data_IF_558782931249
#
_entry.id   IF_558782931249
#
_cell.length_a   1.000
_cell.length_b   1.000
_cell.length_c   1.000
_cell.angle_alpha   90.00
_cell.angle_beta   90.00
_cell.angle_gamma   90.00
#
_symmetry.space_group_name_H-M   'P 1'
#
loop_
_entity.id
_entity.type
_entity.pdbx_description
1 polymer ?
#
# COMPACT_ATOMS: atom_id res chain seq x y z
N UNK A 1 -9.96 -11.54 18.50
CA UNK A 1 -9.15 -10.52 17.89
C UNK A 1 -9.39 -10.39 16.43
N UNK A 2 -9.89 -9.67 15.63
CA UNK A 2 -9.79 -9.27 14.29
C UNK A 2 -8.20 -9.76 13.74
N UNK A 3 -8.26 -10.11 12.96
CA UNK A 3 -6.93 -10.20 12.41
C UNK A 3 -6.60 -8.99 10.93
N UNK A 4 -5.59 -8.17 11.17
CA UNK A 4 -4.91 -7.55 10.17
C UNK A 4 -3.72 -7.94 9.30
N UNK A 5 -3.88 -8.56 8.58
CA UNK A 5 -2.67 -8.75 7.06
C UNK A 5 -2.30 -7.62 6.70
N UNK A 6 -0.68 -7.09 7.16
CA UNK A 6 -0.16 -5.90 6.52
C UNK A 6 0.47 -6.16 5.44
N UNK A 7 0.29 -5.83 4.22
CA UNK A 7 1.41 -6.18 3.21
C UNK A 7 2.17 -4.66 2.90
N UNK A 8 3.62 -4.86 2.95
CA UNK A 8 4.46 -3.70 3.27
C UNK A 8 5.00 -3.66 1.86
N UNK A 9 4.97 -2.26 1.37
CA UNK A 9 6.05 -2.03 0.34
C UNK A 9 7.87 -2.62 0.73
N UNK A 10 8.29 -3.22 -0.07
CA UNK A 10 9.30 -4.38 -0.52
C UNK A 10 10.52 -3.31 -0.43
N UNK A 11 10.34 -1.72 -0.05
CA UNK A 11 11.66 -1.38 -0.22
C UNK A 11 11.87 -0.76 1.53
N UNK A 12 10.74 -1.03 2.41
CA UNK A 12 10.79 -0.69 3.47
C UNK A 12 10.66 -1.72 5.03
N UNK A 13 11.76 -1.94 5.68
CA UNK A 13 11.46 -2.79 6.59
C UNK A 13 10.33 -2.79 7.61
N UNK A 14 10.01 -4.03 8.22
CA UNK A 14 8.79 -4.00 9.08
C UNK A 14 8.74 -3.24 10.46
N UNK A 15 10.35 -2.88 10.29
CA UNK A 15 10.07 -1.54 11.72
C UNK A 15 9.35 -0.31 11.22
N UNK A 16 9.60 -0.10 9.91
CA UNK A 16 8.73 1.04 9.63
C UNK A 16 7.70 0.95 10.08
N UNK A 17 6.89 -0.05 10.17
CA UNK A 17 5.58 -0.68 10.17
C UNK A 17 4.95 -0.64 11.56
N UNK A 18 6.03 -1.67 12.32
CA UNK A 18 5.80 -1.82 13.87
C UNK A 18 5.54 -0.41 14.33
N UNK A 19 6.88 0.87 14.06
CA UNK A 19 6.45 1.77 14.64
C UNK A 19 5.21 2.99 14.07
N UNK A 20 4.88 2.69 13.08
CA UNK A 20 3.84 3.55 12.51
C UNK A 20 2.54 2.85 12.70
N UNK A 21 2.30 1.99 12.84
CA UNK A 21 1.28 0.87 13.08
C UNK A 21 1.08 0.44 14.70
N UNK A 22 2.17 0.18 15.46
CA UNK A 22 1.72 -0.40 16.79
C UNK A 22 0.48 0.47 17.77
N UNK A 23 -0.05 1.53 17.23
CA UNK A 23 -1.25 1.62 18.09
C UNK A 23 -2.49 0.14 17.47
N UNK A 24 -2.44 0.16 16.37
CA UNK A 24 -3.06 -0.84 15.93
C UNK A 24 -3.19 -2.67 16.70
N UNK A 25 -2.04 -2.48 17.02
CA UNK A 25 -1.87 -3.92 18.21
C UNK A 25 -2.46 -4.21 18.95
N UNK A 26 -2.80 -2.96 19.28
CA UNK A 26 -4.10 -3.23 20.43
C UNK A 26 -5.56 -3.61 20.21
N UNK A 27 -6.17 -3.56 18.68
CA UNK A 27 -7.39 -3.85 18.51
C UNK A 27 -7.16 -5.36 17.17
N UNK A 28 -6.15 -5.27 16.71
CA UNK A 28 -5.98 -6.36 15.93
C UNK A 28 -5.33 -7.07 16.38
N UNK A 29 -5.26 -8.33 15.87
CA UNK A 29 -4.27 -9.42 15.54
C UNK A 29 -2.91 -8.93 14.37
N UNK A 30 -2.18 -8.42 14.45
CA UNK A 30 -1.48 -7.32 13.24
C UNK A 30 -0.42 -8.76 12.99
N UNK A 31 -0.57 -8.68 11.78
CA UNK A 31 0.71 -9.61 10.99
C UNK A 31 1.02 -8.71 9.57
N UNK A 32 2.58 -8.50 9.80
CA UNK A 32 3.60 -7.89 9.05
C UNK A 32 3.86 -8.86 7.72
N UNK A 33 3.43 -8.49 6.27
CA UNK A 33 4.29 -9.27 5.23
C UNK A 33 4.38 -8.33 4.12
N UNK A 34 5.80 -8.77 3.38
CA UNK A 34 5.67 -8.59 2.22
C UNK A 34 4.97 -9.11 1.19
N UNK A 35 4.77 -10.76 1.54
CA UNK A 35 4.08 -11.05 0.17
C UNK A 35 2.73 -12.17 1.43
N UNK A 36 1.92 -12.32 0.48
CA UNK A 36 0.89 -13.23 1.43
C UNK A 36 -0.37 -14.18 0.25
N UNK A 37 -0.21 -15.21 0.44
CA UNK A 37 -1.43 -15.70 -0.29
C UNK A 37 -2.74 -15.40 0.23
N UNK A 38 -3.82 -14.66 -0.54
CA UNK A 38 -4.80 -13.98 -0.30
C UNK A 38 -5.53 -14.63 -0.84
N UNK A 39 -5.87 -15.77 -1.13
CA UNK A 39 -6.43 -16.82 -1.20
C UNK A 39 -7.35 -18.01 -0.42
N UNK A 40 -6.34 -17.84 1.23
CA UNK A 40 -6.05 -18.60 1.69
C UNK A 40 -6.96 -17.88 3.59
N UNK A 41 -6.94 -16.24 3.04
CA UNK A 41 -7.05 -15.70 4.30
C UNK A 41 -8.75 -16.03 4.66
N UNK A 42 -9.32 -15.90 5.94
CA UNK A 42 -10.08 -15.80 6.82
C UNK A 42 -11.24 -14.99 6.02
N UNK A 43 -12.19 -15.25 6.30
CA UNK A 43 -13.53 -14.73 5.48
C UNK A 43 -13.26 -13.04 6.01
N UNK A 44 -13.15 -12.69 7.32
CA UNK A 44 -13.43 -11.62 8.19
C UNK A 44 -12.26 -11.06 8.72
N UNK A 45 -10.71 -11.59 7.81
CA UNK A 45 -9.81 -10.70 8.17
C UNK A 45 -9.47 -9.25 7.08
N UNK A 46 -9.08 -8.53 7.62
CA UNK A 46 -8.78 -6.85 7.06
C UNK A 46 -7.01 -7.41 6.18
N UNK A 47 -7.39 -6.91 5.27
CA UNK A 47 -6.21 -7.43 4.44
C UNK A 47 -5.73 -5.37 3.95
N UNK A 48 -4.59 -4.83 4.39
CA UNK A 48 -3.74 -3.58 4.23
C UNK A 48 -2.56 -3.74 3.30
N UNK A 49 -2.43 -2.91 2.23
CA UNK A 49 -1.16 -2.98 1.42
C UNK A 49 -0.87 -1.56 0.86
N UNK A 50 0.73 -1.42 1.40
CA UNK A 50 1.41 -0.28 1.29
C UNK A 50 1.80 0.20 -0.08
N UNK A 51 2.40 0.93 -1.20
CA UNK A 51 2.91 0.77 -1.92
C UNK A 51 2.98 -0.65 -2.95
N UNK A 52 4.18 -1.26 -3.04
CA UNK A 52 4.23 -2.43 -4.00
C UNK A 52 3.38 -3.29 -2.84
N UNK A 53 3.22 -3.26 -1.55
CA UNK A 53 2.40 -4.35 -1.11
C UNK A 53 0.57 -4.35 -1.65
N UNK A 54 0.43 -3.02 -1.89
CA UNK A 54 -0.96 -2.72 -2.83
C UNK A 54 -1.45 -4.01 -4.07
N UNK A 55 -0.25 -4.79 -4.69
CA UNK A 55 -0.09 -5.27 -5.94
C UNK A 55 -0.69 -6.72 -6.27
N UNK A 56 0.07 -7.06 -4.77
CA UNK A 56 -0.60 -8.47 -4.43
C UNK A 56 -2.07 -8.77 -4.21
N UNK A 57 -2.59 -7.27 -3.73
CA UNK A 57 -4.19 -7.17 -3.30
C UNK A 57 -4.72 -7.12 -4.46
N UNK A 58 -4.46 -6.25 -5.32
CA UNK A 58 -5.27 -5.72 -7.06
C UNK A 58 -5.05 -6.95 -7.52
N UNK A 59 -3.94 -7.82 -7.79
CA UNK A 59 -3.89 -9.30 -8.79
C UNK A 59 -5.06 -10.10 -7.91
N UNK A 60 -4.92 -10.17 -6.80
CA UNK A 60 -6.11 -10.99 -6.08
C UNK A 60 -7.64 -10.42 -6.22
N UNK A 61 -8.03 -9.12 -5.80
CA UNK A 61 -9.28 -8.88 -6.27
C UNK A 61 -9.70 -8.62 -7.49
N UNK A 62 -8.78 -8.26 -8.58
CA UNK A 62 -9.05 -8.80 -10.06
C UNK A 62 -9.34 -10.41 -10.41
N UNK A 63 -8.72 -11.43 -9.41
CA UNK A 63 -8.87 -12.51 -9.84
C UNK A 63 -10.20 -13.36 -9.16
N UNK A 64 -10.47 -12.77 -8.24
CA UNK A 64 -11.18 -12.91 -7.02
C UNK A 64 -12.02 -12.33 -6.48
N UNK A 65 -13.52 -12.81 -5.89
CA UNK A 65 -14.44 -11.70 -5.30
C UNK A 65 -13.84 -12.18 -3.74
N UNK A 66 -12.72 -11.29 -3.35
CA UNK A 66 -12.25 -10.85 -1.79
C UNK A 66 -13.36 -10.21 -1.25
N UNK A 67 -14.56 -10.87 -0.23
CA UNK A 67 -15.34 -10.17 0.58
C UNK A 67 -14.71 -9.56 1.44
N UNK A 68 -13.55 -9.60 2.16
CA UNK A 68 -12.87 -9.03 3.26
C UNK A 68 -13.04 -7.16 3.25
N UNK A 69 -12.46 -6.86 4.29
CA UNK A 69 -12.09 -4.99 4.27
C UNK A 69 -10.32 -5.26 3.39
N UNK A 70 -10.42 -4.27 2.43
CA UNK A 70 -9.02 -3.70 1.58
C UNK A 70 -8.44 -2.63 1.77
N UNK A 71 -8.04 -2.55 2.37
CA UNK A 71 -7.62 -1.00 2.37
C UNK A 71 -5.78 -0.98 1.76
N UNK A 72 -5.78 -0.37 0.55
CA UNK A 72 -5.13 0.42 0.06
C UNK A 72 -4.29 2.06 0.00
N UNK A 73 -3.24 1.65 0.42
CA UNK A 73 -2.02 3.29 1.17
C UNK A 73 -1.09 3.22 -0.27
N UNK A 74 -1.27 4.59 -0.76
CA UNK A 74 -0.50 4.85 -2.18
C UNK A 74 -0.83 4.21 -2.76
N UNK A 75 -1.08 3.20 -3.48
CA UNK A 75 -1.05 2.47 -4.40
C UNK A 75 -0.82 3.36 -6.00
N UNK A 76 -0.13 2.04 -6.26
CA UNK A 76 0.35 2.51 -8.08
C UNK A 76 0.00 0.95 -8.44
N UNK A 77 -0.53 1.10 -9.87
CA UNK A 77 -0.36 -0.59 -11.14
C UNK A 77 1.14 -0.75 -11.48
N UNK A 78 2.22 0.14 -11.31
CA UNK A 78 3.15 -0.67 -12.69
C UNK A 78 4.87 -0.02 -12.01
N UNK A 79 5.15 -0.97 -11.47
CA UNK A 79 6.56 -0.63 -10.68
C UNK A 79 7.33 -0.42 -11.02
N UNK A 80 7.71 -0.26 -12.67
CA UNK A 80 8.64 -0.15 -13.14
C UNK A 80 8.68 1.49 -13.38
N UNK A 81 7.01 1.99 -13.75
CA UNK A 81 7.11 3.24 -14.45
C UNK A 81 7.39 4.14 -12.92
N UNK A 82 6.59 3.70 -11.80
CA UNK A 82 6.88 4.44 -10.28
C UNK A 82 8.17 4.52 -9.09
N UNK A 83 8.70 3.42 -9.42
CA UNK A 83 9.71 2.79 -8.62
C UNK A 83 11.01 2.50 -9.67
N UNK A 84 11.27 1.44 -9.97
CA UNK A 84 12.17 0.97 -10.59
C UNK A 84 12.69 1.15 -12.46
N UNK A 85 13.76 2.60 -12.40
CA UNK A 85 14.30 2.60 -13.24
C UNK A 85 15.64 2.17 -13.53
N UNK A 86 15.39 0.95 -15.10
CA UNK A 86 16.30 0.02 -15.26
C UNK A 86 17.57 1.22 -15.63
N UNK A 87 18.04 2.08 -15.94
CA UNK A 87 18.87 3.03 -16.09
C UNK A 87 20.00 3.83 -14.95
N UNK A 88 18.90 3.29 -14.08
CA UNK A 88 19.45 4.77 -12.66
C UNK A 88 20.50 2.98 -12.00
N UNK A 89 22.30 3.98 -11.80
CA UNK A 89 22.91 3.46 -10.86
C UNK A 89 23.00 2.76 -9.46
N UNK A 90 23.66 1.85 -8.93
CA UNK A 90 23.54 1.24 -8.06
C UNK A 90 23.76 2.45 -6.65
N UNK A 91 22.42 2.59 -6.33
CA UNK A 91 22.21 3.59 -4.65
C UNK A 91 21.39 4.79 -5.37
N UNK A 92 21.73 5.28 -6.73
CA UNK A 92 21.23 6.48 -6.93
C UNK A 92 19.11 6.09 -6.94
N UNK A 93 18.55 4.84 -6.93
CA UNK A 93 17.41 4.63 -7.02
C UNK A 93 16.81 4.65 -5.65
N UNK A 94 17.86 4.10 -4.73
CA UNK A 94 17.64 3.90 -3.19
C UNK A 94 17.34 5.76 -3.01
N UNK A 95 18.26 6.43 -3.21
CA UNK A 95 17.97 7.72 -2.75
C UNK A 95 16.89 8.65 -3.09
N UNK A 96 16.74 8.45 -4.77
CA UNK A 96 15.85 8.56 -5.15
C UNK A 96 14.21 8.63 -4.43
N UNK A 97 14.19 7.27 -3.99
CA UNK A 97 12.77 6.48 -3.57
C UNK A 97 12.76 7.29 -2.79
N UNK A 98 13.82 7.13 -1.73
CA UNK A 98 13.63 7.67 -0.18
C UNK A 98 13.10 9.28 -0.29
N UNK A 99 13.40 9.66 -0.68
CA UNK A 99 13.23 11.21 -1.36
C UNK A 99 11.76 11.32 -1.60
N UNK A 100 11.16 10.49 -2.65
CA UNK A 100 10.14 10.75 -2.97
C UNK A 100 9.29 10.42 -2.28
N UNK A 101 9.15 9.03 -1.53
CA UNK A 101 8.61 8.56 -0.77
C UNK A 101 8.43 9.28 0.90
N UNK A 102 9.27 10.29 1.03
CA UNK A 102 9.38 10.83 2.27
C UNK A 102 10.04 10.49 3.98
N UNK A 103 10.37 9.27 3.25
CA UNK A 103 11.30 8.54 4.62
C UNK A 103 12.92 8.13 4.29
N UNK A 104 13.16 9.28 5.09
CA UNK A 104 14.66 9.34 5.01
C UNK A 104 15.45 8.37 5.70
N UNK A 105 15.43 7.96 7.07
CA UNK A 105 16.01 7.05 8.20
C UNK A 105 16.26 5.84 7.65
N UNK A 106 17.99 5.70 7.39
CA UNK A 106 18.12 3.98 6.98
C UNK A 106 17.89 3.05 7.64
N UNK A 107 17.28 3.37 9.32
CA UNK A 107 16.92 2.33 9.81
C UNK A 107 15.58 1.48 9.38
N UNK A 108 14.48 2.32 8.61
CA UNK A 108 13.39 1.81 8.37
C UNK A 108 13.54 1.11 6.73
N UNK A 109 15.00 1.65 6.17
CA UNK A 109 15.09 0.59 4.64
C UNK A 109 15.40 -0.98 4.82
N UNK A 110 14.93 -1.80 3.80
CA UNK A 110 15.33 -2.52 3.75
C UNK A 110 16.17 -3.09 2.82
N UNK A 111 17.83 -3.52 3.38
CA UNK A 111 18.87 -3.78 2.67
C UNK A 111 18.94 -4.94 1.61
N UNK A 112 17.94 -5.88 1.80
CA UNK A 112 17.97 -7.12 1.33
C UNK A 112 16.50 -6.98 -0.04
N UNK A 113 16.35 -5.81 0.01
CA UNK A 113 15.06 -5.73 -1.14
C UNK A 113 15.95 -6.72 -2.29
N UNK A 114 14.13 -7.61 -2.62
CA UNK A 114 14.73 -8.05 -4.02
C UNK A 114 13.53 -7.72 -5.09
N UNK A 115 14.63 -6.35 -5.56
CA UNK A 115 13.62 -5.99 -7.04
C UNK A 115 12.69 -7.22 -7.93
N UNK A 116 13.70 -7.98 -7.90
CA UNK A 116 12.86 -9.13 -8.66
C UNK A 116 11.04 -9.42 -9.04
N UNK A 117 11.08 -9.72 -7.50
CA UNK A 117 9.72 -10.16 -7.23
C UNK A 117 8.79 -8.88 -7.92
N UNK A 118 8.86 -7.45 -7.49
CA UNK A 118 8.01 -6.60 -8.31
C UNK A 118 8.27 -5.79 -10.11
N UNK A 119 9.75 -6.47 -10.31
CA UNK A 119 10.34 -5.93 -11.46
C UNK A 119 9.21 -6.75 -13.04
N UNK A 120 9.12 -5.23 -13.65
CA UNK A 120 7.87 -5.87 -14.53
C UNK A 120 6.33 -6.38 -14.26
N UNK A 121 6.24 -5.87 -12.90
CA UNK A 121 4.55 -6.21 -12.62
C UNK A 121 3.58 -4.72 -12.99
N UNK A 122 2.49 -5.14 -14.11
CA UNK A 122 1.65 -4.12 -13.74
C UNK A 122 0.20 -4.66 -14.00
N UNK A 123 -0.54 -4.36 -13.25
CA UNK A 123 -1.73 -4.96 -12.46
C UNK A 123 -2.75 -3.57 -12.94
N UNK A 124 -4.19 -4.26 -14.20
CA UNK A 124 -4.76 -3.46 -14.68
C UNK A 124 -6.00 -4.43 -13.99
N UNK A 125 -7.42 -3.78 -13.69
CA UNK A 125 -8.57 -4.51 -13.35
C UNK A 125 -9.40 -5.17 -14.86
N UNK A 126 -10.01 -5.91 -14.39
CA UNK A 126 -10.93 -6.67 -15.39
C UNK A 126 -12.07 -5.72 -15.84
N UNK A 127 -12.59 -5.51 -17.17
CA UNK A 127 -13.26 -4.48 -17.18
C UNK A 127 -15.03 -4.70 -16.41
N UNK A 128 -15.76 -3.95 -16.19
CA UNK A 128 -16.60 -4.02 -15.51
C UNK A 128 -16.89 -4.90 -14.52
N UNK A 129 -15.81 -4.69 -13.16
CA UNK A 129 -15.63 -5.25 -12.28
C UNK A 129 -16.16 -4.17 -11.46
N UNK A 130 -16.66 -4.64 -9.86
CA UNK A 130 -17.37 -3.46 -8.77
C UNK A 130 -16.07 -3.58 -7.60
N UNK A 131 -15.51 -3.16 -7.19
CA UNK A 131 -14.40 -2.96 -5.80
C UNK A 131 -15.09 -3.17 -5.16
N UNK A 132 -15.86 -3.69 -3.73
CA UNK A 132 -16.43 -3.48 -2.59
C UNK A 132 -15.58 -3.67 -1.66
N UNK A 133 -15.74 -2.70 -0.73
CA UNK A 133 -14.83 -2.81 0.53
C UNK A 133 -13.54 -2.46 0.45
N UNK A 134 -13.67 -1.63 -0.12
CA UNK A 134 -11.77 -1.36 -0.72
C UNK A 134 -11.76 0.04 -0.85
N UNK A 135 -10.94 0.37 0.04
CA UNK A 135 -10.63 1.50 1.22
C UNK A 135 -9.36 2.48 0.46
N UNK A 136 -9.28 3.54 -0.02
CA UNK A 136 -7.95 3.68 -0.81
C UNK A 136 -7.68 5.18 -0.36
N UNK A 137 -6.63 5.15 0.70
CA UNK A 137 -6.01 5.97 0.55
C UNK A 137 -4.74 6.81 0.23
N UNK A 138 -5.10 8.13 -0.22
CA UNK A 138 -3.46 8.75 -0.51
C UNK A 138 -3.51 10.08 -0.37
N UNK A 139 -2.16 10.76 -0.14
CA UNK A 139 -1.39 11.92 0.13
C UNK A 139 -1.73 12.24 -1.06
N UNK A 140 -2.05 14.39 -0.88
CA UNK A 140 -2.30 14.81 -1.62
C UNK A 140 -0.97 15.37 -2.35
N UNK A 141 0.33 14.86 -1.74
CA UNK A 141 1.41 15.94 -1.92
C UNK A 141 2.82 14.89 -1.65
N UNK A 142 1.85 13.19 -2.68
CA UNK A 142 2.71 11.89 -3.02
C UNK A 142 3.48 12.30 -4.39
N UNK A 143 5.30 12.21 -3.93
CA UNK A 143 6.14 12.94 -5.37
C UNK A 143 6.10 11.37 -5.67
N UNK A 144 6.09 10.20 -5.29
CA UNK A 144 6.15 8.85 -5.65
C UNK A 144 5.00 8.71 -6.91
N UNK A 145 3.68 8.44 -6.80
CA UNK A 145 3.14 8.54 -7.20
C UNK A 145 2.35 9.76 -7.52
N UNK A 146 2.23 10.57 -8.18
CA UNK A 146 1.64 11.78 -8.52
C UNK A 146 -0.20 11.84 -8.74
N UNK A 147 -0.45 12.81 -7.97
CA UNK A 147 -2.21 13.17 -7.60
C UNK A 147 -3.07 12.75 -8.47
N UNK A 148 -2.66 12.96 -9.97
CA UNK A 148 -3.17 12.68 -11.72
C UNK A 148 -3.24 11.26 -11.47
N UNK A 149 -2.22 10.62 -11.26
CA UNK A 149 -2.06 9.02 -11.63
C UNK A 149 -3.66 8.40 -10.46
N UNK A 150 -3.64 8.89 -9.05
CA UNK A 150 -4.61 8.52 -8.25
C UNK A 150 -5.73 8.76 -8.89
N UNK A 151 -6.29 9.64 -9.54
CA UNK A 151 -7.61 9.51 -10.15
C UNK A 151 -8.06 8.58 -11.39
N UNK A 152 -6.66 8.75 -12.27
CA UNK A 152 -6.92 7.76 -13.15
C UNK A 152 -7.21 5.98 -12.46
N UNK A 153 -6.35 6.17 -11.51
CA UNK A 153 -6.65 4.49 -10.61
C UNK A 153 -8.24 4.58 -10.13
N UNK A 154 -8.84 6.03 -9.77
CA UNK A 154 -10.19 5.94 -9.19
C UNK A 154 -10.97 5.52 -10.41
N UNK A 155 -10.58 5.86 -11.42
CA UNK A 155 -11.42 5.76 -12.72
C UNK A 155 -11.62 4.01 -13.43
N UNK A 156 -10.32 3.31 -12.49
CA UNK A 156 -10.21 1.98 -13.31
C UNK A 156 -10.70 0.78 -12.14
N UNK A 157 -10.67 1.56 -11.01
CA UNK A 157 -11.13 0.92 -9.77
C UNK A 157 -12.41 1.50 -9.24
N UNK A 158 -13.65 1.22 -9.98
CA UNK A 158 -14.71 1.45 -9.87
C UNK A 158 -15.54 0.75 -8.61
N UNK A 159 -15.89 1.76 -7.80
CA UNK A 159 -16.77 0.75 -6.73
C UNK A 159 -16.09 0.84 -4.90
N UNK A 160 -14.96 1.67 -5.22
CA UNK A 160 -13.78 1.69 -4.27
C UNK A 160 -14.00 3.12 -3.29
N UNK A 161 -14.36 2.99 -2.02
CA UNK A 161 -14.00 4.12 -1.44
C UNK A 161 -12.37 5.10 -1.33
N UNK A 162 -12.67 6.46 -2.27
CA UNK A 162 -11.40 7.22 -2.27
C UNK A 162 -11.17 8.53 -0.64
N UNK A 163 -10.35 8.10 -0.12
CA UNK A 163 -9.97 9.06 0.90
C UNK A 163 -8.62 9.72 0.68
N UNK A 164 -8.65 11.46 0.50
CA UNK A 164 -7.79 12.23 0.16
C UNK A 164 -6.91 12.49 1.80
N UNK A 165 -5.95 12.23 1.89
CA UNK A 165 -5.18 13.22 3.05
C UNK A 165 -4.55 14.25 2.68
N UNK A 166 -4.61 15.38 3.54
CA UNK A 166 -4.28 16.37 3.08
C UNK A 166 -2.69 16.82 3.85
N UNK A 167 -1.96 17.36 3.19
CA UNK A 167 -0.33 17.64 3.79
C UNK A 167 0.65 16.01 3.72
N UNK A 168 -0.17 15.31 2.94
CA UNK A 168 0.54 14.11 2.77
C UNK A 168 1.14 13.18 2.05
N UNK A 169 2.63 12.72 2.13
CA UNK A 169 3.43 12.30 1.24
C UNK A 169 2.72 10.33 1.13
N UNK A 170 4.11 10.04 0.20
CA UNK A 170 3.45 8.52 -0.16
C UNK A 170 3.25 7.51 1.10
N UNK A 171 3.54 8.05 2.37
CA UNK A 171 3.33 7.29 3.57
C UNK A 171 2.27 8.44 4.50
N UNK A 172 1.37 8.29 4.31
CA UNK A 172 0.35 9.22 4.37
C UNK A 172 -0.03 9.30 6.04
N UNK A 173 0.40 8.13 6.48
CA UNK A 173 0.50 7.76 8.24
C UNK A 173 1.52 7.79 8.95
N UNK A 174 2.96 7.90 8.44
CA UNK A 174 4.14 8.12 8.86
C UNK A 174 4.27 9.05 9.07
N UNK A 175 4.78 9.12 10.81
CA UNK A 175 5.01 10.22 12.16
C UNK A 175 3.48 10.99 11.92
N UNK A 176 2.24 10.61 11.59
CA UNK A 176 1.05 11.42 11.57
C UNK A 176 0.34 11.22 13.03
N UNK A 177 0.56 9.76 13.77
CA UNK A 177 0.02 9.07 14.68
C UNK A 177 -1.50 9.03 14.76
N UNK A 178 -1.92 9.35 13.50
CA UNK A 178 -3.61 9.58 13.59
C UNK A 178 -4.06 8.22 12.70
N UNK A 179 -3.35 7.20 12.45
CA UNK A 179 -3.83 6.50 11.11
C UNK A 179 -5.16 5.55 12.03
N UNK A 180 -4.87 5.13 13.17
CA UNK A 180 -6.27 4.66 13.20
C UNK A 180 -7.25 4.91 13.48
N UNK A 181 -7.02 6.70 13.94
CA UNK A 181 -8.38 7.44 13.75
C UNK A 181 -8.72 8.14 12.99
N UNK A 182 -7.93 8.11 11.65
CA UNK A 182 -8.35 8.06 10.14
C UNK A 182 -9.18 6.68 9.34
N UNK A 183 -8.81 5.26 9.95
CA UNK A 183 -9.26 4.22 9.45
C UNK A 183 -10.74 4.43 10.16
N UNK A 184 -10.20 4.74 11.23
CA UNK A 184 -11.71 4.31 12.12
C UNK A 184 -12.96 5.32 11.79
N UNK A 185 -12.86 6.78 10.94
CA UNK A 185 -13.35 7.87 10.40
C UNK A 185 -13.64 7.32 9.15
N UNK A 186 -13.14 6.19 8.74
CA UNK A 186 -13.28 6.11 7.36
C UNK A 186 -13.54 4.88 6.23
N UNK A 187 -13.48 3.85 7.77
CA UNK A 187 -13.83 2.34 7.19
C UNK A 187 -14.23 1.94 8.60
N UNK A 188 -15.41 0.59 7.74
CA UNK A 188 -15.89 0.14 9.05
C UNK A 188 -15.28 -1.06 9.73
N UNK A 189 -14.03 -0.65 10.30
CA UNK A 189 -13.79 -1.11 11.41
C UNK A 189 -14.51 -1.65 12.77
#
# INVERSE_FOLDING_TARGET
MQKLIFLNDWFFNEKLLFDSFEPLTNRFDVEISKSFDLLNIGENDIIAGWGSGCLDILEAMNSNDLNNIKILISPYLDYDYFVYNSSDKPGEFEATYQKKAGILEDKYIDPERDITKNCGRVVYPYKNRWFTNTYVFIGDSDKLVPFKYHLYFAEMYNGCSFHLIENAGFAPFYKSGGFLDILEANTPL
#
